data_IF_314700738972
#
_entry.id   IF_314700738972
#
_cell.length_a   1.000
_cell.length_b   1.000
_cell.length_c   1.000
_cell.angle_alpha   90.00
_cell.angle_beta   90.00
_cell.angle_gamma   90.00
#
_symmetry.space_group_name_H-M   'P 1'
#
loop_
_entity.id
_entity.type
_entity.pdbx_description
1 polymer ?
#
# COMPACT_ATOMS: atom_id res chain seq x y z
N UNK A 1 -7.83 -8.98 -26.68
CA UNK A 1 -7.94 -9.77 -24.95
C UNK A 1 -6.63 -9.72 -24.70
N UNK A 2 -6.32 -8.23 -24.12
CA UNK A 2 -4.85 -8.07 -23.50
C UNK A 2 -5.17 -7.81 -22.33
N UNK A 3 -4.12 -8.50 -20.97
CA UNK A 3 -4.00 -8.24 -19.90
C UNK A 3 -2.78 -7.49 -19.64
N UNK A 4 -2.90 -6.07 -19.11
CA UNK A 4 -1.93 -5.53 -17.83
C UNK A 4 -3.41 -4.73 -16.51
N UNK A 5 -2.24 -5.15 -15.48
CA UNK A 5 -3.03 -4.69 -14.25
C UNK A 5 -1.73 -3.97 -13.10
N UNK A 6 -1.97 -2.70 -12.24
CA UNK A 6 -1.04 -2.83 -11.47
C UNK A 6 -1.33 -3.62 -10.25
N UNK A 7 -0.18 -3.87 -9.94
CA UNK A 7 0.04 -4.77 -9.07
C UNK A 7 0.70 -4.45 -7.54
N UNK A 8 -0.42 -4.91 -6.73
CA UNK A 8 0.42 -4.43 -4.98
C UNK A 8 0.96 -5.57 -4.63
N UNK A 9 2.21 -5.59 -4.22
CA UNK A 9 2.98 -6.39 -3.87
C UNK A 9 3.73 -5.78 -1.89
N UNK A 10 3.04 -6.60 -0.90
CA UNK A 10 3.94 -6.42 0.31
C UNK A 10 5.13 -7.32 0.12
N UNK A 11 5.83 -6.58 0.52
CA UNK A 11 7.84 -6.75 1.26
C UNK A 11 7.76 -6.18 2.33
N UNK A 12 8.12 -7.96 3.32
CA UNK A 12 8.16 -8.11 4.72
C UNK A 12 9.64 -7.73 5.23
N UNK A 13 9.64 -7.08 6.16
CA UNK A 13 11.43 -6.79 6.11
C UNK A 13 11.35 -7.66 8.02
N UNK A 14 12.76 -8.17 7.61
CA UNK A 14 12.71 -9.53 9.24
C UNK A 14 13.76 -8.11 9.81
N UNK A 15 13.37 -7.69 11.30
CA UNK A 15 14.30 -6.76 12.38
C UNK A 15 15.15 -7.57 13.11
N UNK A 16 16.42 -8.22 12.66
CA UNK A 16 17.71 -9.08 13.11
C UNK A 16 18.10 -8.00 14.29
N UNK A 17 17.13 -7.46 15.33
CA UNK A 17 18.41 -7.08 16.22
C UNK A 17 16.79 -6.87 17.38
N UNK A 18 16.78 -7.27 18.73
CA UNK A 18 16.41 -6.24 19.88
C UNK A 18 15.16 -6.01 20.05
N UNK A 19 14.24 -7.27 20.76
CA UNK A 19 13.28 -6.57 22.06
C UNK A 19 12.83 -4.94 21.06
N UNK A 20 11.82 -4.83 20.30
CA UNK A 20 10.92 -4.19 20.01
C UNK A 20 9.41 -4.50 20.93
N UNK A 21 9.80 -5.31 22.02
CA UNK A 21 8.29 -5.49 23.02
C UNK A 21 7.08 -4.56 22.56
N UNK A 22 6.27 -4.10 21.46
CA UNK A 22 5.51 -3.83 21.27
C UNK A 22 4.00 -4.85 21.72
N UNK A 23 3.03 -4.14 22.38
CA UNK A 23 1.90 -5.08 23.16
C UNK A 23 1.50 -5.99 21.19
N UNK A 24 1.51 -7.01 21.45
CA UNK A 24 1.22 -8.10 20.28
C UNK A 24 0.15 -7.93 19.10
N UNK A 25 -0.05 -6.72 19.21
CA UNK A 25 -0.90 -6.40 18.11
C UNK A 25 -0.82 -5.08 17.14
N UNK A 26 0.43 -4.72 17.13
CA UNK A 26 0.87 -3.40 16.59
C UNK A 26 1.86 -3.97 15.24
N UNK A 27 1.44 -3.44 13.68
CA UNK A 27 2.07 -3.82 12.85
C UNK A 27 2.33 -2.42 11.93
N UNK A 28 3.88 -2.22 11.48
CA UNK A 28 4.25 -0.97 10.45
C UNK A 28 3.86 -1.04 9.34
N UNK A 29 3.31 -0.07 8.89
CA UNK A 29 2.87 -0.49 7.30
C UNK A 29 3.61 1.43 6.81
N UNK A 30 4.29 0.72 5.46
CA UNK A 30 4.04 2.26 4.51
C UNK A 30 4.32 1.39 3.28
N UNK A 31 3.50 2.42 2.47
CA UNK A 31 3.12 2.86 0.84
C UNK A 31 4.50 3.13 0.23
N UNK A 32 4.44 2.70 -0.80
CA UNK A 32 5.64 3.08 -1.89
C UNK A 32 4.58 2.87 -3.55
N UNK A 33 4.80 4.45 -4.20
CA UNK A 33 3.90 3.91 -5.43
C UNK A 33 5.18 4.51 -6.28
N UNK A 34 5.28 3.26 -7.00
CA UNK A 34 6.46 2.58 -7.87
C UNK A 34 6.34 1.81 -9.16
N UNK A 35 5.06 2.45 -9.82
CA UNK A 35 4.67 2.39 -10.76
C UNK A 35 4.50 3.58 -11.74
N UNK A 36 5.36 3.84 -12.64
CA UNK A 36 6.15 4.74 -13.59
C UNK A 36 5.02 5.41 -14.41
N UNK A 37 3.84 5.04 -15.12
CA UNK A 37 3.24 5.15 -15.65
C UNK A 37 1.70 5.74 -14.99
N UNK A 38 1.35 5.03 -14.16
CA UNK A 38 -0.02 5.51 -13.26
C UNK A 38 0.12 6.96 -13.01
N UNK A 39 -0.73 8.06 -13.04
CA UNK A 39 -1.03 9.40 -12.50
C UNK A 39 -0.51 9.09 -10.43
N UNK A 40 -0.50 10.06 -10.19
CA UNK A 40 -0.92 10.89 -9.15
C UNK A 40 -1.74 9.42 -8.13
N UNK A 41 -1.50 8.83 -6.68
CA UNK A 41 -2.71 8.17 -6.28
C UNK A 41 -2.77 8.59 -4.84
N UNK A 42 -4.10 8.32 -4.81
CA UNK A 42 -4.61 8.41 -3.23
C UNK A 42 -5.01 7.10 -3.23
N UNK A 43 -4.38 6.56 -1.64
CA UNK A 43 -4.47 5.04 -1.10
C UNK A 43 -5.25 5.09 -0.14
N UNK A 44 -6.33 4.04 -0.49
CA UNK A 44 -7.35 3.82 0.99
C UNK A 44 -7.25 2.56 1.54
N UNK A 45 -6.77 2.75 3.03
CA UNK A 45 -7.29 1.34 3.85
C UNK A 45 -8.69 1.54 4.77
N UNK A 46 -9.22 0.41 4.44
CA UNK A 46 -10.78 -0.01 5.03
C UNK A 46 -11.48 1.55 4.78
N UNK A 47 -11.35 2.30 3.29
CA UNK A 47 -12.03 3.22 3.09
C UNK A 47 -11.49 4.53 3.88
N UNK A 48 -10.18 4.26 4.30
CA UNK A 48 -9.99 5.89 4.92
C UNK A 48 -8.86 5.90 4.11
N UNK A 49 -8.83 7.37 4.04
CA UNK A 49 -7.48 7.96 3.27
C UNK A 49 -6.27 7.86 3.96
N UNK A 50 -5.16 7.06 3.56
CA UNK A 50 -3.77 6.88 4.40
C UNK A 50 -2.66 7.79 3.52
N UNK A 51 -2.94 7.68 1.93
CA UNK A 51 -1.99 8.39 1.45
C UNK A 51 -2.64 9.41 0.22
N UNK A 52 -2.24 10.92 -0.36
CA UNK A 52 -3.24 11.57 -1.04
C UNK A 52 -2.18 12.30 -1.80
N UNK A 53 -2.13 12.29 -3.19
CA UNK A 53 -1.49 12.46 -3.48
C UNK A 53 0.01 11.87 -4.35
N UNK A 54 0.43 10.63 -3.95
CA UNK A 54 1.39 10.25 -4.01
C UNK A 54 1.82 10.26 -5.35
N UNK A 55 2.75 10.92 -6.08
CA UNK A 55 4.04 10.83 -7.13
C UNK A 55 4.71 9.58 -6.96
N UNK A 56 4.86 9.01 -8.60
CA UNK A 56 6.14 8.23 -8.76
C UNK A 56 7.27 8.49 -7.91
N UNK A 57 7.54 7.50 -7.17
CA UNK A 57 8.47 6.81 -6.35
C UNK A 57 8.34 7.78 -4.91
N UNK A 58 7.30 8.21 -5.07
CA UNK A 58 6.79 8.89 -3.20
C UNK A 58 6.50 7.26 -2.62
N UNK A 59 7.21 8.05 -1.20
CA UNK A 59 6.49 7.01 -0.35
C UNK A 59 6.52 7.70 1.33
N UNK A 60 5.95 6.88 2.26
CA UNK A 60 5.14 7.34 3.65
C UNK A 60 6.00 7.33 4.33
N UNK A 61 6.29 7.61 5.62
CA UNK A 61 7.10 6.99 6.51
C UNK A 61 6.11 5.67 7.13
N UNK A 62 6.86 5.26 8.13
CA UNK A 62 5.74 3.91 8.31
C UNK A 62 5.20 4.46 9.50
N UNK A 63 3.69 3.66 9.16
CA UNK A 63 2.63 3.95 10.11
C UNK A 63 1.77 2.87 11.06
N UNK A 64 1.38 3.27 11.78
CA UNK A 64 1.05 1.42 12.67
C UNK A 64 -0.48 1.49 12.29
N UNK A 65 -0.59 0.50 12.07
CA UNK A 65 -2.17 -0.81 11.37
C UNK A 65 -2.17 -1.73 12.57
N UNK A 66 -3.69 -2.18 12.86
CA UNK A 66 -4.01 -3.47 13.60
C UNK A 66 -3.63 -4.66 12.96
N UNK A 67 -3.28 -5.65 13.47
CA UNK A 67 -3.10 -6.91 12.49
C UNK A 67 -3.76 -7.16 12.56
N UNK A 68 -4.32 -7.97 10.66
CA UNK A 68 -5.86 -8.45 10.52
C UNK A 68 -5.54 -8.32 8.83
N UNK A 69 -6.98 -8.48 8.22
CA UNK A 69 -7.50 -7.97 6.99
C UNK A 69 -7.78 -6.73 6.75
N UNK A 70 -6.99 -5.75 5.62
CA UNK A 70 -7.40 -4.88 5.58
C UNK A 70 -7.42 -5.07 4.10
N UNK A 71 -8.91 -3.93 3.44
CA UNK A 71 -9.22 -3.49 1.92
C UNK A 71 -8.17 -2.84 1.61
N UNK A 72 -7.30 -2.70 0.45
CA UNK A 72 -6.29 -1.60 0.43
C UNK A 72 -6.95 -1.18 -1.21
N UNK A 73 -7.15 -0.01 -1.49
CA UNK A 73 -7.89 0.53 -2.68
C UNK A 73 -6.85 1.65 -3.06
N UNK A 74 -6.41 1.80 -4.26
CA UNK A 74 -5.78 2.99 -5.55
C UNK A 74 -6.73 3.82 -6.09
N UNK A 75 -6.94 4.88 -6.25
CA UNK A 75 -7.65 6.08 -6.68
C UNK A 75 -6.81 6.80 -7.86
N UNK A 76 -7.01 7.42 -8.91
CA UNK A 76 -6.47 8.44 -9.14
C UNK A 76 -6.28 9.73 -8.09
N UNK A 77 -4.93 10.19 -7.98
CA UNK A 77 -5.16 11.67 -7.12
C UNK A 77 -6.43 12.81 -7.11
N UNK A 78 -7.09 12.86 -6.07
CA UNK A 78 -8.93 13.50 -6.64
C UNK A 78 -9.78 12.77 -6.49
N UNK A 79 -10.04 11.94 -7.21
CA UNK A 79 -11.07 10.81 -8.16
C UNK A 79 -11.15 9.70 -7.63
N UNK A 80 -12.18 9.78 -6.46
CA UNK A 80 -12.80 8.50 -6.18
C UNK A 80 -13.44 7.74 -7.15
N UNK A 81 -13.95 8.48 -8.17
CA UNK A 81 -14.83 7.52 -9.07
C UNK A 81 -13.96 6.11 -9.87
N UNK A 82 -13.02 6.67 -10.10
CA UNK A 82 -11.95 5.14 -10.67
C UNK A 82 -10.78 4.51 -9.85
N UNK A 83 -11.86 3.28 -9.63
CA UNK A 83 -10.92 2.71 -8.79
C UNK A 83 -9.81 1.86 -9.69
N UNK A 84 -8.23 2.08 -9.65
CA UNK A 84 -7.23 1.64 -10.35
C UNK A 84 -7.18 -0.05 -9.97
N UNK A 85 -7.08 0.14 -8.13
CA UNK A 85 -6.67 -1.61 -7.70
C UNK A 85 -7.34 -1.51 -6.20
N UNK A 86 -7.95 -2.64 -6.32
CA UNK A 86 -8.48 -3.12 -4.71
C UNK A 86 -8.36 -3.99 -4.52
N UNK A 87 -7.79 -5.07 -3.48
CA UNK A 87 -7.47 -6.06 -2.60
C UNK A 87 -7.80 -6.15 -1.45
N UNK A 88 -8.21 -7.04 -0.82
CA UNK A 88 -7.78 -7.40 0.77
C UNK A 88 -6.05 -7.89 0.91
N UNK A 89 -5.59 -7.21 1.63
CA UNK A 89 -4.37 -7.53 2.43
C UNK A 89 -4.23 -8.17 4.02
N UNK A 90 -3.39 -9.00 4.17
CA UNK A 90 -3.43 -9.66 5.32
C UNK A 90 -1.76 -9.39 5.89
N UNK A 91 -2.16 -8.39 7.42
CA UNK A 91 -0.32 -7.99 7.83
C UNK A 91 -0.94 -8.48 9.53
N UNK A 92 0.60 -9.41 9.33
CA UNK A 92 0.59 -10.10 10.95
C UNK A 92 1.48 -8.78 11.50
N UNK A 93 1.23 -9.32 12.77
CA UNK A 93 1.83 -8.46 14.21
C UNK A 93 3.14 -8.51 14.59
N UNK A 94 3.63 -7.46 14.79
CA UNK A 94 5.59 -7.70 15.25
C UNK A 94 6.34 -7.39 13.46
N UNK A 95 5.35 -7.23 12.80
CA UNK A 95 6.15 -7.05 11.21
C UNK A 95 6.29 -5.82 10.76
N UNK A 96 7.27 -5.49 9.86
CA UNK A 96 7.38 -4.34 9.10
C UNK A 96 6.74 -4.65 7.25
N UNK A 97 6.00 -4.11 7.10
CA UNK A 97 5.49 -4.43 5.78
C UNK A 97 5.48 -2.70 4.44
N UNK A 98 5.75 -3.20 3.37
CA UNK A 98 6.09 -2.21 2.37
C UNK A 98 4.81 -2.37 1.44
N UNK A 99 3.94 -1.63 1.54
CA UNK A 99 2.97 -2.20 0.20
C UNK A 99 3.50 -1.14 -0.96
N UNK A 100 3.48 -2.19 -2.34
CA UNK A 100 4.26 -1.03 -2.82
C UNK A 100 3.30 -1.23 -4.35
N UNK A 101 2.60 -0.44 -4.87
CA UNK A 101 2.11 -0.01 -6.16
C UNK A 101 3.10 -0.37 -7.29
N UNK A 102 2.99 -1.41 -7.90
CA UNK A 102 3.95 -1.74 -8.93
C UNK A 102 3.71 -1.53 -10.27
N UNK A 103 4.00 -1.97 -11.20
CA UNK A 103 3.83 -2.63 -12.54
C UNK A 103 3.22 -1.10 -13.56
N UNK A 104 2.76 -1.46 -14.95
CA UNK A 104 2.45 -0.39 -15.65
C UNK A 104 0.93 -0.07 -15.31
N UNK A 105 0.14 1.08 -15.67
CA UNK A 105 -1.09 1.25 -15.54
C UNK A 105 -0.92 2.09 -17.09
N UNK A 106 -2.12 0.95 -18.21
CA UNK A 106 -1.88 1.45 -19.15
C UNK A 106 -2.74 1.94 -19.53
N UNK A 107 -2.73 3.28 -20.49
CA UNK A 107 -3.62 3.94 -21.05
C UNK A 107 -3.92 3.53 -22.31
N UNK A 108 -5.36 3.67 -23.03
CA UNK A 108 -6.10 3.51 -23.71
C UNK A 108 -5.29 4.36 -24.87
#
# INVERSE_FOLDING_TARGET
MFLSSIVAAIMMAAIMAGAVSANGEEVWVRVLHASPDAPAVDVYVNGTAVVEGAEFKAYTNYFPLPAGEHEVELFPAGDTSTVLFSKTLTVEAGHYYTASAINLLESN
#
